data_IF_436908970945
#
_entry.id   IF_436908970945
#
_cell.length_a   1.000
_cell.length_b   1.000
_cell.length_c   1.000
_cell.angle_alpha   90.00
_cell.angle_beta   90.00
_cell.angle_gamma   90.00
#
_symmetry.space_group_name_H-M   'P 1'
#
loop_
_entity.id
_entity.type
_entity.pdbx_description
1 polymer ?
#
# COMPACT_ATOMS: atom_id res chain seq x y z
N UNK A 1 -11.27 1.33 -5.40
CA UNK A 1 -11.39 2.31 -6.14
C UNK A 1 -10.93 2.32 -7.36
N UNK A 2 -11.31 2.87 -8.44
CA UNK A 2 -10.63 3.00 -9.90
C UNK A 2 -9.28 3.57 -9.60
N UNK A 3 -8.11 2.68 -10.32
CA UNK A 3 -6.64 3.20 -10.31
C UNK A 3 -6.58 4.06 -11.15
N UNK A 4 -5.45 4.47 -11.05
CA UNK A 4 -4.69 5.83 -12.12
C UNK A 4 -3.81 5.85 -12.06
N UNK A 5 -2.99 6.36 -12.89
CA UNK A 5 -1.32 6.63 -13.05
C UNK A 5 -1.08 7.99 -12.09
N UNK A 6 -0.06 8.08 -11.72
CA UNK A 6 0.78 9.07 -10.82
C UNK A 6 2.23 9.23 -10.70
N UNK A 7 2.75 9.89 -11.03
CA UNK A 7 4.22 9.98 -10.47
C UNK A 7 4.59 9.78 -8.82
N UNK A 8 5.65 9.11 -8.12
CA UNK A 8 5.82 8.73 -7.08
C UNK A 8 7.09 9.43 -6.62
N UNK A 9 7.82 10.01 -5.57
CA UNK A 9 8.94 10.20 -5.46
C UNK A 9 10.02 9.21 -6.20
N UNK A 10 11.59 9.55 -6.31
CA UNK A 10 12.34 8.64 -7.11
C UNK A 10 12.45 7.44 -6.40
N UNK A 11 12.19 6.45 -7.08
CA UNK A 11 12.77 5.16 -6.09
C UNK A 11 13.72 4.56 -6.57
N UNK A 12 14.55 4.68 -8.17
CA UNK A 12 15.72 4.08 -8.37
C UNK A 12 16.97 4.93 -8.64
N UNK A 13 17.03 6.17 -7.66
CA UNK A 13 18.26 7.21 -7.19
C UNK A 13 18.38 7.72 -8.28
N UNK A 14 17.87 8.17 -9.65
CA UNK A 14 18.32 9.03 -10.86
C UNK A 14 17.98 10.59 -10.22
N UNK A 15 17.31 11.05 -9.57
CA UNK A 15 16.28 12.47 -9.15
C UNK A 15 15.26 12.71 -9.69
N UNK A 16 14.71 11.89 -10.57
CA UNK A 16 13.14 11.63 -11.53
C UNK A 16 12.57 11.14 -10.60
N UNK A 17 11.18 11.40 -10.53
CA UNK A 17 10.19 11.04 -9.98
C UNK A 17 9.47 9.53 -10.85
N UNK A 18 9.16 8.14 -10.34
CA UNK A 18 8.72 7.14 -11.32
C UNK A 18 7.37 7.18 -11.20
N UNK A 19 6.83 6.52 -12.44
CA UNK A 19 5.48 6.16 -12.52
C UNK A 19 5.13 5.31 -11.57
N UNK A 20 3.82 5.12 -11.47
CA UNK A 20 3.14 4.53 -10.58
C UNK A 20 1.80 3.85 -10.67
N UNK A 21 1.03 3.04 -10.57
CA UNK A 21 -0.12 2.66 -10.38
C UNK A 21 -0.89 3.13 -9.24
N UNK A 22 -1.86 4.24 -8.86
CA UNK A 22 -2.23 4.33 -7.50
C UNK A 22 -3.95 4.18 -7.39
N UNK A 23 -4.41 3.89 -6.23
CA UNK A 23 -5.34 4.12 -5.66
C UNK A 23 -5.83 4.88 -4.15
N UNK A 24 -7.51 5.36 -4.66
CA UNK A 24 -7.26 5.84 -2.99
C UNK A 24 -7.84 4.80 -2.10
N UNK A 25 -7.41 4.96 -0.85
CA UNK A 25 -8.43 4.33 0.38
C UNK A 25 -8.52 5.29 1.59
N UNK A 26 -9.67 4.65 2.07
CA UNK A 26 -10.44 5.38 3.37
C UNK A 26 -9.60 4.55 4.59
N UNK A 27 -8.90 5.76 5.69
CA UNK A 27 -8.24 5.11 6.59
C UNK A 27 -9.17 4.59 7.80
N UNK A 28 -9.10 3.76 7.94
CA UNK A 28 -10.12 3.49 8.82
C UNK A 28 -9.41 3.37 10.66
N UNK A 29 -9.66 3.84 11.41
CA UNK A 29 -8.88 2.74 13.03
C UNK A 29 -9.26 1.97 12.88
N UNK A 30 -8.50 0.58 13.50
CA UNK A 30 -8.64 -0.71 13.42
C UNK A 30 -9.52 -1.01 15.10
N UNK A 31 -9.13 -0.35 15.70
CA UNK A 31 -9.73 -0.13 17.19
C UNK A 31 -11.20 0.16 17.42
N UNK A 32 -11.51 1.15 17.05
CA UNK A 32 -12.63 2.14 17.21
C UNK A 32 -13.52 2.45 16.33
N UNK A 33 -13.05 1.93 15.19
CA UNK A 33 -13.65 2.02 13.27
C UNK A 33 -13.92 2.90 13.01
N UNK A 34 -13.45 4.36 13.48
CA UNK A 34 -14.18 5.63 13.07
C UNK A 34 -12.81 5.96 12.06
N UNK A 35 -12.94 6.92 11.02
CA UNK A 35 -12.24 7.51 9.95
C UNK A 35 -11.56 8.15 10.61
N UNK A 36 -10.00 7.54 10.22
CA UNK A 36 -9.07 9.21 10.64
C UNK A 36 -8.20 9.83 9.59
N UNK A 37 -8.42 9.07 7.95
CA UNK A 37 -8.32 9.88 7.15
C UNK A 37 -8.10 9.41 5.60
N UNK A 38 -7.42 9.95 4.59
CA UNK A 38 -6.96 8.97 3.34
C UNK A 38 -6.16 8.44 3.07
N UNK A 39 -6.04 7.81 2.25
CA UNK A 39 -4.56 7.23 1.55
C UNK A 39 -4.81 7.32 0.59
N UNK A 40 -3.15 7.40 -0.38
CA UNK A 40 -3.15 6.90 -1.95
C UNK A 40 -2.23 6.04 -1.51
N UNK A 41 -1.97 4.69 -2.15
CA UNK A 41 -1.36 3.54 -2.37
C UNK A 41 -0.94 3.36 -3.68
N UNK A 42 0.38 3.59 -4.28
CA UNK A 42 0.97 3.71 -5.50
C UNK A 42 1.79 2.18 -5.67
N UNK A 43 1.50 1.86 -6.88
CA UNK A 43 2.32 0.53 -7.02
C UNK A 43 3.16 0.58 -7.87
N UNK A 44 4.61 0.72 -7.94
CA UNK A 44 5.54 0.28 -8.87
C UNK A 44 6.30 -0.58 -9.15
N UNK A 45 7.72 -1.05 -9.84
CA UNK A 45 8.25 -1.53 -10.10
C UNK A 45 7.77 -3.41 -9.68
N UNK A 46 6.31 -3.60 -10.49
CA UNK A 46 5.93 -4.84 -10.37
C UNK A 46 6.37 -5.58 -11.49
N UNK A 47 6.81 -7.10 -10.32
CA UNK A 47 7.99 -7.75 -10.85
C UNK A 47 7.77 -9.30 -10.60
N UNK A 48 6.93 -10.54 -11.50
CA UNK A 48 7.11 -12.03 -11.22
C UNK A 48 7.97 -12.05 -10.65
N UNK A 49 7.09 -12.75 -9.51
CA UNK A 49 7.98 -13.84 -8.32
C UNK A 49 7.65 -15.02 -7.91
N UNK A 50 7.88 -16.42 -8.74
CA UNK A 50 7.41 -17.56 -8.91
C UNK A 50 5.58 -17.26 -9.29
N UNK A 51 5.03 -17.73 -8.29
CA UNK A 51 3.61 -17.80 -8.55
C UNK A 51 2.97 -16.37 -8.15
N UNK A 52 3.39 -15.94 -7.65
CA UNK A 52 3.19 -14.48 -7.10
C UNK A 52 4.15 -12.86 -7.69
N UNK A 53 4.15 -11.71 -7.18
CA UNK A 53 4.51 -10.50 -7.23
C UNK A 53 5.61 -10.18 -6.34
N UNK A 54 6.50 -9.17 -7.02
CA UNK A 54 6.92 -8.73 -5.80
C UNK A 54 6.69 -7.07 -6.14
N UNK A 55 6.32 -5.60 -5.54
CA UNK A 55 6.09 -4.46 -5.86
C UNK A 55 6.71 -3.53 -4.99
N UNK A 56 7.02 -2.39 -5.51
CA UNK A 56 7.50 -1.39 -4.57
C UNK A 56 5.94 -0.29 -4.33
N UNK A 57 5.67 -0.87 -2.67
CA UNK A 57 4.53 0.42 -2.62
C UNK A 57 5.15 1.69 -1.88
N UNK A 58 4.84 2.22 -2.55
CA UNK A 58 4.92 4.02 -1.89
C UNK A 58 3.37 4.61 -1.12
N UNK A 59 3.07 4.54 -0.05
CA UNK A 59 1.75 5.02 0.78
C UNK A 59 1.60 6.27 1.04
N UNK A 60 0.70 7.00 0.37
CA UNK A 60 0.52 8.58 0.90
C UNK A 60 -0.72 8.48 2.24
N UNK A 61 0.06 8.90 3.24
CA UNK A 61 -1.10 8.50 4.76
C UNK A 61 -1.41 10.39 4.58
N UNK A 62 -2.86 11.03 4.34
CA UNK A 62 -3.39 11.72 4.63
C UNK A 62 -4.38 11.82 5.74
N UNK A 63 -3.90 12.90 7.13
CA UNK A 63 -4.26 12.91 8.08
C UNK A 63 -3.97 13.95 8.74
N UNK A 64 -5.58 14.39 9.55
CA UNK A 64 -5.87 15.93 9.98
C UNK A 64 -4.28 16.49 10.78
N UNK A 65 -3.79 15.54 11.38
CA UNK A 65 -1.70 15.99 12.00
C UNK A 65 -0.99 16.21 10.90
N UNK A 66 -1.32 15.97 9.56
CA UNK A 66 -0.39 15.81 8.83
C UNK A 66 -0.22 14.73 7.89
N UNK A 67 0.77 14.94 6.85
CA UNK A 67 1.04 13.74 5.48
C UNK A 67 1.86 12.75 5.69
N UNK A 68 2.59 12.06 5.86
CA UNK A 68 3.54 10.97 5.98
C UNK A 68 3.18 10.11 4.82
N UNK A 69 4.68 9.98 4.15
CA UNK A 69 4.93 9.14 2.74
C UNK A 69 5.69 7.90 3.83
N UNK A 70 5.19 6.63 3.10
CA UNK A 70 6.27 5.61 3.41
C UNK A 70 6.21 4.74 1.99
N UNK A 71 7.34 3.80 1.94
CA UNK A 71 8.01 2.86 0.87
C UNK A 71 8.63 1.91 1.54
N UNK A 72 7.58 0.86 0.32
CA UNK A 72 8.80 -0.56 1.09
C UNK A 72 8.13 -1.95 -0.18
N UNK A 73 9.22 -2.30 0.35
CA UNK A 73 8.83 -3.94 -0.89
C UNK A 73 7.68 -4.56 -0.07
N UNK A 74 6.71 -5.08 -1.08
CA UNK A 74 5.66 -5.88 -0.46
C UNK A 74 6.06 -7.48 -1.47
N UNK A 75 5.26 -8.04 -1.02
CA UNK A 75 5.26 -9.48 -1.83
C UNK A 75 3.43 -10.00 -1.77
N UNK A 76 3.19 -9.95 -3.01
CA UNK A 76 1.92 -10.59 -3.43
C UNK A 76 1.90 -11.90 -3.63
N UNK A 77 1.13 -13.22 -3.11
CA UNK A 77 1.42 -14.32 -3.02
C UNK A 77 -0.16 -14.54 -3.23
N UNK A 78 -0.94 -16.16 -4.08
CA UNK A 78 -1.73 -16.02 -4.02
C UNK A 78 -2.36 -17.32 -2.99
N UNK A 79 -3.77 -16.84 -2.23
CA UNK A 79 -4.24 -17.83 -1.26
C UNK A 79 -4.12 -19.07 -1.52
N UNK A 80 -3.29 -20.23 -0.24
CA UNK A 80 -3.57 -21.51 -0.62
C UNK A 80 -4.63 -22.20 0.01
N UNK A 81 -5.49 -21.43 0.70
CA UNK A 81 -6.77 -21.63 1.72
C UNK A 81 -7.67 -20.90 0.84
N UNK A 82 -9.33 -21.02 1.00
CA UNK A 82 -10.54 -20.52 0.76
C UNK A 82 -10.33 -19.20 1.83
N UNK A 83 -10.30 -18.01 1.58
CA UNK A 83 -10.52 -16.58 1.73
C UNK A 83 -11.39 -15.84 1.66
N UNK A 84 -12.07 -15.43 2.48
CA UNK A 84 -13.12 -14.57 2.43
C UNK A 84 -13.57 -13.50 3.32
N UNK A 85 -13.35 -12.07 2.82
CA UNK A 85 -13.83 -10.87 4.06
C UNK A 85 -15.26 -11.66 5.07
N UNK A 86 -14.84 -10.55 5.68
CA UNK A 86 -16.24 -10.91 6.78
C UNK A 86 -17.66 -10.55 5.84
N UNK A 87 -17.44 -9.74 5.09
CA UNK A 87 -18.25 -8.93 4.06
C UNK A 87 -18.86 -10.13 3.28
N UNK A 88 -18.24 -11.55 2.72
CA UNK A 88 -18.40 -12.36 2.10
C UNK A 88 -17.45 -12.28 0.57
N UNK A 89 -16.79 -11.44 0.45
CA UNK A 89 -15.61 -10.98 -0.67
C UNK A 89 -14.39 -12.12 -0.60
N UNK A 90 -14.57 -12.87 -2.03
CA UNK A 90 -13.45 -13.91 -2.05
C UNK A 90 -12.34 -13.25 -2.27
N UNK A 91 -11.26 -13.49 -1.67
CA UNK A 91 -9.69 -12.94 -2.07
C UNK A 91 -8.56 -14.24 -2.64
N UNK A 92 -8.31 -13.43 -3.50
CA UNK A 92 -7.50 -14.67 -4.56
C UNK A 92 -6.05 -14.37 -3.80
N UNK A 93 -5.26 -13.44 -3.24
CA UNK A 93 -3.67 -12.95 -2.91
C UNK A 93 -4.07 -12.72 -1.40
N UNK A 94 -2.70 -12.82 -0.93
CA UNK A 94 -2.32 -11.87 0.44
C UNK A 94 -1.52 -11.06 0.18
N UNK A 95 -1.28 -9.83 0.76
CA UNK A 95 -0.09 -9.36 0.29
C UNK A 95 0.85 -9.11 2.09
N UNK A 96 2.17 -9.12 1.93
CA UNK A 96 3.15 -8.75 2.86
C UNK A 96 4.05 -7.81 2.91
N UNK A 97 4.11 -6.99 3.68
CA UNK A 97 5.30 -6.03 3.99
C UNK A 97 5.76 -6.21 5.30
N UNK A 98 7.37 -6.00 5.36
CA UNK A 98 7.91 -5.68 6.61
C UNK A 98 9.10 -4.38 6.56
N UNK A 99 9.42 -3.46 6.89
CA UNK A 99 10.65 -2.47 6.84
C UNK A 99 11.57 -3.25 8.09
N UNK A 100 12.85 -3.20 6.98
CA UNK A 100 14.30 -3.56 8.18
C UNK A 100 14.78 -2.41 8.16
N UNK A 101 14.60 -0.78 7.74
CA UNK A 101 15.13 0.17 8.00
C UNK A 101 14.49 1.37 8.24
N UNK A 102 14.78 2.55 7.92
CA UNK A 102 13.66 3.48 8.01
C UNK A 102 12.56 3.54 6.51
N UNK A 103 11.31 3.31 6.53
CA UNK A 103 10.70 3.04 5.30
C UNK A 103 9.73 4.56 4.93
N UNK A 104 10.23 5.80 6.13
CA UNK A 104 9.96 6.89 5.91
C UNK A 104 10.28 7.73 4.92
N UNK A 105 9.92 8.30 3.86
CA UNK A 105 10.10 9.03 2.71
C UNK A 105 9.93 10.84 3.10
N UNK A 106 9.36 11.32 3.79
CA UNK A 106 8.59 12.39 4.28
C UNK A 106 7.63 12.30 5.10
N UNK A 107 7.50 13.77 6.24
CA UNK A 107 6.32 13.89 6.58
C UNK A 107 6.28 15.21 7.01
N UNK A 108 4.78 15.79 7.35
CA UNK A 108 4.79 16.95 7.45
C UNK A 108 3.82 17.65 8.99
N UNK A 109 3.99 18.86 9.19
CA UNK A 109 3.68 18.91 10.60
C UNK A 109 3.86 17.96 11.73
N UNK A 110 2.99 17.39 12.15
CA UNK A 110 3.00 15.79 13.58
C UNK A 110 4.53 15.14 12.75
N UNK A 111 4.42 14.97 11.92
CA UNK A 111 5.07 13.64 10.82
C UNK A 111 6.54 14.57 10.16
N UNK A 112 7.09 15.74 10.53
CA UNK A 112 7.66 16.55 10.16
C UNK A 112 9.09 15.50 10.82
N UNK A 113 10.36 15.00 10.18
CA UNK A 113 11.50 14.21 10.37
C UNK A 113 11.40 12.76 11.36
N UNK A 114 10.03 12.18 11.27
CA UNK A 114 10.07 11.32 12.00
C UNK A 114 10.46 9.92 11.39
N UNK A 115 10.78 9.21 12.35
CA UNK A 115 11.42 8.00 11.40
C UNK A 115 10.72 6.50 12.09
N UNK A 116 10.54 5.19 11.94
CA UNK A 116 10.15 4.21 12.29
C UNK A 116 9.97 3.14 11.64
N UNK A 117 9.01 2.36 11.91
CA UNK A 117 8.82 1.25 10.94
C UNK A 117 7.36 1.22 10.41
N UNK A 118 7.15 0.39 9.62
CA UNK A 118 6.00 0.11 9.00
C UNK A 118 5.68 -1.68 8.47
N UNK A 119 4.32 -1.82 8.98
CA UNK A 119 4.12 -3.32 8.68
C UNK A 119 2.81 -3.18 7.58
N UNK A 120 2.50 -4.35 6.90
CA UNK A 120 1.46 -4.19 6.15
C UNK A 120 1.44 -5.46 6.25
N UNK A 121 0.20 -5.99 6.20
CA UNK A 121 -1.08 -6.92 5.67
C UNK A 121 -1.70 -6.80 4.84
N UNK A 122 -1.93 -7.67 3.58
CA UNK A 122 -3.51 -7.16 2.91
C UNK A 122 -3.79 -8.47 2.47
N UNK A 123 -5.12 -8.37 2.06
CA UNK A 123 -6.12 -9.35 1.17
C UNK A 123 -6.35 -8.22 -0.30
N UNK A 124 -6.20 -9.40 -1.16
CA UNK A 124 -6.57 -8.73 -2.81
C UNK A 124 -7.57 -9.67 -3.29
N UNK A 125 -8.45 -8.98 -3.96
CA UNK A 125 -8.74 -9.86 -5.19
C UNK A 125 -8.52 -9.44 -6.63
N UNK A 126 -7.72 -9.93 -7.12
CA UNK A 126 -6.95 -9.98 -8.56
C UNK A 126 -7.63 -10.21 -9.65
N UNK A 127 -8.84 -10.98 -9.26
CA UNK A 127 -9.79 -12.20 -10.11
C UNK A 127 -10.12 -11.00 -11.41
N UNK A 128 -9.65 -10.26 -11.69
CA UNK A 128 -10.02 -9.17 -12.89
C UNK A 128 -8.92 -7.84 -12.74
N UNK A 129 -7.82 -7.96 -12.56
CA UNK A 129 -6.83 -7.68 -12.40
C UNK A 129 -5.54 -7.88 -13.45
N UNK A 130 -5.41 -7.44 -14.46
CA UNK A 130 -4.46 -7.43 -15.94
C UNK A 130 -3.09 -6.63 -15.66
N UNK A 131 -2.99 -5.75 -14.46
CA UNK A 131 -2.35 -5.10 -14.57
C UNK A 131 -2.19 -3.66 -14.93
N UNK A 132 -3.27 -3.27 -15.87
CA UNK A 132 -3.73 -1.83 -16.33
C UNK A 132 -4.13 -0.70 -15.45
N UNK A 133 -4.38 0.07 -15.83
CA UNK A 133 -5.29 1.38 -15.06
C UNK A 133 -6.27 0.64 -15.20
N UNK A 134 -7.33 1.46 -14.68
CA UNK A 134 -8.22 0.99 -14.35
C UNK A 134 -9.10 -0.71 -14.31
N UNK A 135 -8.16 -1.30 -14.41
CA UNK A 135 -8.64 -2.39 -13.87
C UNK A 135 -9.13 -2.86 -12.38
N UNK A 136 -10.35 -3.98 -12.44
CA UNK A 136 -10.34 -3.62 -10.70
C UNK A 136 -9.93 -4.57 -9.69
N UNK A 137 -9.61 -3.72 -9.12
CA UNK A 137 -9.05 -4.89 -7.97
C UNK A 137 -10.01 -4.55 -6.66
N UNK A 138 -9.86 -5.32 -5.81
CA UNK A 138 -10.33 -4.78 -3.68
C UNK A 138 -9.08 -5.14 -3.37
N UNK A 139 -9.18 -4.46 -2.18
CA UNK A 139 -8.00 -4.39 -1.10
C UNK A 139 -8.72 -4.32 0.31
N UNK A 140 -8.45 -4.99 1.11
CA UNK A 140 -8.52 -5.33 2.85
C UNK A 140 -7.13 -5.34 3.48
N UNK A 141 -6.67 -4.15 3.66
CA UNK A 141 -4.82 -4.03 4.27
C UNK A 141 -5.06 -3.14 5.76
N UNK A 142 -4.50 -3.79 6.32
CA UNK A 142 -4.04 -3.82 7.88
C UNK A 142 -2.53 -3.14 7.89
N UNK A 143 -2.40 -1.88 7.94
CA UNK A 143 -1.31 -1.17 8.07
C UNK A 143 -1.02 -0.69 9.51
N UNK A 144 0.12 -1.52 9.53
CA UNK A 144 1.40 -0.90 11.57
C UNK A 144 2.21 0.09 10.65
N UNK A 145 1.70 1.74 11.63
CA UNK A 145 3.15 2.32 11.03
C UNK A 145 3.52 3.24 12.72
N UNK A 146 4.54 2.91 13.29
CA UNK A 146 5.24 2.74 14.45
C UNK A 146 6.61 4.04 14.11
N UNK A 147 6.15 4.73 14.84
CA UNK A 147 7.22 5.70 14.93
C UNK A 147 8.43 6.76 16.12
N UNK A 148 9.14 6.91 15.93
CA UNK A 148 10.08 7.29 17.16
C UNK A 148 9.78 8.31 17.71
#
# INVERSE_FOLDING_TARGET
APMYERMVPDIDGDGNEDPAICFDATLINGKNRQRIGTATDCLSNITPVGTGLGITATTFFHLPQGNLIVRGGTSVQPVVLPTVTPGGHLITHITGAASTGNPIIEGTKRFQRTTGNVRLSGMVDMTHFAGKVGDPIFFDCLFIVDLD
#
